data_IF_339164532581
#
_entry.id   IF_339164532581
#
_cell.length_a   1.000
_cell.length_b   1.000
_cell.length_c   1.000
_cell.angle_alpha   90.00
_cell.angle_beta   90.00
_cell.angle_gamma   90.00
#
_symmetry.space_group_name_H-M   'P 1'
#
loop_
_entity.id
_entity.type
_entity.pdbx_description
1 polymer ?
#
# COMPACT_ATOMS: atom_id res chain seq x y z
N UNK A 1 -1.71 -6.99 -8.28
CA UNK A 1 -3.48 -6.63 -8.02
C UNK A 1 -2.73 -6.08 -6.76
N UNK A 2 -3.71 -5.13 -6.63
CA UNK A 2 -3.87 -4.83 -5.16
C UNK A 2 -5.51 -4.40 -4.89
N UNK A 3 -5.74 -5.18 -3.67
CA UNK A 3 -7.55 -4.29 -3.91
C UNK A 3 -7.77 -3.84 -3.08
N UNK A 4 -8.19 -2.35 -3.18
CA UNK A 4 -8.42 -1.46 -2.48
C UNK A 4 -9.05 -1.72 -0.85
N UNK A 5 -9.99 -2.27 -1.37
CA UNK A 5 -11.04 -2.74 0.26
C UNK A 5 -10.17 -3.92 0.13
N UNK A 6 -9.61 -4.49 1.65
CA UNK A 6 -9.33 -6.14 2.07
C UNK A 6 -10.34 -6.78 1.60
N UNK A 7 -10.01 -8.37 0.87
CA UNK A 7 -10.64 -8.93 0.75
C UNK A 7 -11.25 -9.88 2.06
N UNK A 8 -10.19 -9.58 2.96
CA UNK A 8 -11.11 -10.34 4.53
C UNK A 8 -12.39 -9.62 4.75
N UNK A 9 -12.81 -8.22 4.17
CA UNK A 9 -13.65 -7.51 4.63
C UNK A 9 -14.89 -7.24 3.60
N UNK A 10 -15.07 -8.66 2.54
CA UNK A 10 -15.53 -8.36 1.18
C UNK A 10 -14.93 -7.96 0.03
N UNK A 11 -14.03 -7.22 0.24
CA UNK A 11 -13.28 -6.57 -1.37
C UNK A 11 -13.07 -7.13 -2.23
N UNK A 12 -13.85 -8.40 -2.48
CA UNK A 12 -13.33 -9.64 -3.71
C UNK A 12 -13.55 -9.11 -4.89
N UNK A 13 -14.84 -8.59 -4.94
CA UNK A 13 -15.57 -7.88 -6.51
C UNK A 13 -14.91 -5.97 -6.45
N UNK A 14 -14.68 -5.62 -5.15
CA UNK A 14 -14.57 -3.93 -5.49
C UNK A 14 -13.26 -3.46 -6.17
N UNK A 15 -13.35 -2.47 -5.74
CA UNK A 15 -12.19 -1.81 -7.09
C UNK A 15 -10.74 -2.05 -6.35
N UNK A 16 -9.95 -2.29 -7.25
CA UNK A 16 -8.81 -2.81 -7.79
C UNK A 16 -7.69 -1.79 -8.05
N UNK A 17 -6.54 -2.13 -7.93
CA UNK A 17 -5.33 -1.32 -8.55
C UNK A 17 -4.20 -2.29 -9.36
N UNK A 18 -3.89 -2.06 -9.87
CA UNK A 18 -2.23 -2.12 -10.69
C UNK A 18 -1.21 -2.03 -10.08
N UNK A 19 -0.71 -2.36 -9.44
CA UNK A 19 0.53 -1.63 -8.23
C UNK A 19 1.38 -2.62 -8.67
N UNK A 20 2.69 -2.15 -8.79
CA UNK A 20 3.82 -3.19 -8.84
C UNK A 20 4.10 -4.18 -7.69
N UNK A 21 4.65 -5.25 -7.52
CA UNK A 21 5.39 -5.71 -6.54
C UNK A 21 5.99 -4.92 -5.27
N UNK A 22 7.09 -4.45 -5.73
CA UNK A 22 7.39 -3.38 -4.45
C UNK A 22 6.52 -2.23 -4.10
N UNK A 23 5.81 -1.63 -4.84
CA UNK A 23 4.69 -0.61 -4.79
C UNK A 23 3.42 -1.59 -3.46
N UNK A 24 3.23 -2.72 -3.92
CA UNK A 24 2.08 -3.42 -2.74
C UNK A 24 2.50 -3.48 -2.04
N UNK A 25 4.07 -4.37 -1.74
CA UNK A 25 4.53 -4.71 -0.24
C UNK A 25 4.91 -3.61 0.61
N UNK A 26 4.84 -2.39 -0.13
CA UNK A 26 5.39 -1.06 1.05
C UNK A 26 3.89 -0.36 1.44
N UNK A 27 2.92 -0.15 0.69
CA UNK A 27 1.40 -0.28 1.26
C UNK A 27 1.25 -0.98 2.33
N UNK A 28 1.37 -2.19 2.57
CA UNK A 28 1.19 -3.25 3.27
C UNK A 28 2.01 -3.23 4.51
N UNK A 29 3.13 -2.44 3.95
CA UNK A 29 4.27 -1.99 5.13
C UNK A 29 4.10 -1.01 6.11
N UNK A 30 3.39 -0.24 5.45
CA UNK A 30 3.08 0.89 6.26
C UNK A 30 1.82 1.29 7.10
N UNK A 31 0.74 0.32 6.27
CA UNK A 31 -0.49 0.22 6.62
C UNK A 31 -1.10 -1.32 7.10
N UNK A 32 -2.16 -1.41 8.10
CA UNK A 32 -2.98 -2.48 8.63
C UNK A 32 -4.12 -2.65 7.51
N UNK A 33 -4.35 -3.89 6.73
CA UNK A 33 -5.76 -4.05 6.64
C UNK A 33 -7.14 -2.99 6.95
N UNK A 34 -7.26 -3.22 8.08
CA UNK A 34 -7.79 -2.35 8.85
C UNK A 34 -7.87 -0.33 8.56
N UNK A 35 -6.24 -0.10 8.32
CA UNK A 35 -6.67 0.77 8.10
C UNK A 35 -6.27 1.38 6.54
N UNK A 36 -6.13 0.45 5.59
CA UNK A 36 -6.66 0.73 4.42
C UNK A 36 -7.71 0.43 4.23
N UNK A 37 -9.04 -0.23 4.45
CA UNK A 37 -10.32 -0.29 4.50
C UNK A 37 -11.17 0.97 5.18
N UNK A 38 -11.12 1.79 6.00
CA UNK A 38 -11.28 2.84 6.59
C UNK A 38 -10.99 4.05 6.18
N UNK A 39 -9.71 4.26 5.52
CA UNK A 39 -9.16 5.67 5.21
C UNK A 39 -8.62 5.40 3.79
N UNK A 40 -7.87 4.54 3.17
CA UNK A 40 -7.22 4.45 1.37
C UNK A 40 -7.90 3.55 1.13
N UNK A 41 -9.28 3.07 1.11
CA UNK A 41 -10.03 2.47 0.28
C UNK A 41 -10.29 2.93 -1.55
N UNK A 42 -9.67 3.46 -1.50
CA UNK A 42 -9.89 4.30 -2.98
C UNK A 42 -8.28 5.23 -3.18
N UNK A 43 -8.59 5.17 -5.07
CA UNK A 43 -7.04 6.00 -5.50
C UNK A 43 -7.18 7.15 -4.70
N UNK A 44 -7.80 7.88 -5.13
CA UNK A 44 -7.62 9.29 -4.29
C UNK A 44 -7.04 9.64 -2.98
N UNK A 45 -7.77 8.80 -2.30
CA UNK A 45 -7.22 8.59 -0.28
C UNK A 45 -6.30 8.01 -0.73
N UNK A 46 -5.31 6.87 -1.43
CA UNK A 46 -4.18 6.68 -1.57
C UNK A 46 -2.78 7.28 -1.96
N UNK A 47 -3.75 8.11 -3.32
CA UNK A 47 -2.51 9.34 -3.45
C UNK A 47 -2.38 10.76 -2.47
N UNK A 48 -3.83 11.65 -1.72
CA UNK A 48 -3.36 11.84 -1.19
C UNK A 48 -3.03 11.96 0.33
N UNK A 49 -2.78 10.50 0.44
CA UNK A 49 -1.78 9.67 1.77
C UNK A 49 -0.50 10.74 1.60
N UNK A 50 -0.07 11.30 2.59
CA UNK A 50 1.72 11.96 3.02
C UNK A 50 2.65 10.55 3.24
N UNK A 51 2.39 9.25 3.68
CA UNK A 51 3.32 8.32 3.28
C UNK A 51 3.65 7.90 1.72
N UNK A 52 2.13 7.64 1.11
CA UNK A 52 2.03 6.64 -0.32
C UNK A 52 3.30 8.39 -0.81
N UNK A 53 2.76 9.32 -0.47
CA UNK A 53 3.28 10.05 -1.50
C UNK A 53 4.72 9.91 -1.32
N UNK A 54 5.54 10.11 0.23
CA UNK A 54 6.59 10.07 -0.07
C UNK A 54 7.32 9.09 -0.56
N UNK A 55 6.70 7.89 -0.69
CA UNK A 55 6.38 6.59 -1.12
C UNK A 55 7.23 6.84 -2.79
N UNK A 56 6.06 7.14 -3.18
CA UNK A 56 6.06 7.32 -4.65
C UNK A 56 7.14 7.93 -5.06
N UNK A 57 7.53 9.20 -4.59
CA UNK A 57 8.55 10.18 -4.71
C UNK A 57 10.13 9.61 -4.81
N UNK A 58 10.22 8.25 -3.92
CA UNK A 58 11.30 7.69 -3.52
C UNK A 58 11.21 5.97 -4.72
N UNK A 59 10.23 5.54 -4.79
CA UNK A 59 9.92 4.39 -5.87
C UNK A 59 11.15 4.91 -7.02
N UNK A 60 10.01 6.39 -7.71
CA UNK A 60 10.07 6.91 -9.11
C UNK A 60 11.79 6.94 -9.27
N UNK A 61 12.81 6.73 -8.05
CA UNK A 61 14.04 7.09 -7.85
C UNK A 61 15.25 5.42 -8.53
N UNK A 62 13.92 4.72 -7.99
CA UNK A 62 15.01 3.11 -8.15
C UNK A 62 14.78 2.59 -9.41
N UNK A 63 15.57 1.65 -9.68
CA UNK A 63 15.46 1.10 -11.53
C UNK A 63 14.61 0.23 -10.99
N UNK A 64 13.97 0.60 -12.49
CA UNK A 64 13.10 -0.74 -12.24
C UNK A 64 13.31 -2.52 -12.47
N UNK A 65 14.74 -2.52 -12.51
CA UNK A 65 14.88 -4.38 -12.45
C UNK A 65 15.01 -4.57 -10.95
N UNK A 66 15.24 -3.43 -10.02
CA UNK A 66 15.68 -3.95 -8.84
C UNK A 66 14.40 -4.30 -7.83
N UNK A 67 14.23 -5.12 -7.50
CA UNK A 67 13.59 -5.64 -5.93
C UNK A 67 14.20 -5.15 -4.82
N UNK A 68 13.04 -3.87 -4.43
CA UNK A 68 13.20 -3.26 -3.01
C UNK A 68 12.79 -4.11 -2.03
N UNK A 69 13.90 -4.51 -1.23
CA UNK A 69 13.47 -5.77 -0.05
C UNK A 69 12.61 -4.45 1.01
N UNK A 70 11.45 -4.98 1.29
CA UNK A 70 10.37 -4.02 2.50
C UNK A 70 10.79 -4.83 3.56
N UNK A 71 10.28 -3.67 4.61
CA UNK A 71 10.25 -4.15 5.91
C UNK A 71 9.39 -3.28 6.53
N UNK A 72 8.47 -3.88 7.44
CA UNK A 72 7.47 -3.63 8.24
C UNK A 72 7.77 -2.37 8.72
N UNK A 73 7.27 -1.20 8.96
CA UNK A 73 7.51 0.03 9.67
C UNK A 73 7.01 -0.31 11.26
N UNK A 74 7.80 0.22 12.33
CA UNK A 74 7.89 0.57 14.11
C UNK A 74 6.44 0.32 13.84
N UNK A 75 5.81 1.76 13.55
CA UNK A 75 4.14 1.99 13.77
C UNK A 75 3.15 0.70 13.35
N UNK A 76 3.82 -0.06 12.00
CA UNK A 76 3.25 -1.27 11.92
C UNK A 76 3.21 -2.24 12.61
N UNK A 77 4.28 -2.64 12.82
CA UNK A 77 4.52 -4.07 13.62
C UNK A 77 4.34 -3.77 15.29
N UNK A 78 3.85 -2.21 16.04
CA UNK A 78 3.77 -1.85 17.05
C UNK A 78 1.54 -2.33 17.00
N UNK A 79 0.96 -2.26 15.68
CA UNK A 79 -0.63 -2.36 16.19
C UNK A 79 -0.56 -3.83 15.20
N UNK A 80 0.42 -4.86 15.97
CA UNK A 80 0.17 -6.46 15.32
C UNK A 80 -0.89 -7.05 16.30
#
# INVERSE_FOLDING_TARGET
MHHLTPKEVGGTFLPTAQLCIPCHKQIHSLYTNDELEVRLNTIENLRGDEKIHKLMKWIRKQPSTKLVKTKKSIKRRKKR
#
